data_IF_609930540848
#
_entry.id   IF_609930540848
#
_cell.length_a   1.000
_cell.length_b   1.000
_cell.length_c   1.000
_cell.angle_alpha   90.00
_cell.angle_beta   90.00
_cell.angle_gamma   90.00
#
_symmetry.space_group_name_H-M   'P 1'
#
loop_
_entity.id
_entity.type
_entity.pdbx_description
1 polymer ?
#
# COMPACT_ATOMS: atom_id res chain seq x y z
N UNK A 1 4.70 21.18 11.92
CA UNK A 1 4.11 19.81 12.36
C UNK A 1 5.59 19.06 12.64
N UNK A 2 5.39 18.31 14.04
CA UNK A 2 6.52 18.14 15.06
C UNK A 2 7.02 16.49 14.24
N UNK A 3 6.54 15.75 13.66
CA UNK A 3 6.29 14.49 13.34
C UNK A 3 7.21 13.75 12.30
N UNK A 4 7.75 14.87 11.68
CA UNK A 4 8.94 14.56 10.33
C UNK A 4 10.37 14.49 11.08
N UNK A 5 10.49 14.85 11.85
CA UNK A 5 12.27 14.92 12.47
C UNK A 5 12.26 13.63 12.48
N UNK A 6 12.02 13.07 13.29
CA UNK A 6 12.35 11.81 13.67
C UNK A 6 12.72 10.74 12.75
N UNK A 7 11.24 10.72 11.62
CA UNK A 7 11.34 9.39 10.43
C UNK A 7 11.91 10.19 9.65
N UNK A 8 12.22 11.44 9.03
CA UNK A 8 13.50 11.61 8.34
C UNK A 8 14.62 11.75 9.25
N UNK A 9 14.95 12.24 9.87
CA UNK A 9 16.24 11.41 10.50
C UNK A 9 16.47 9.72 10.72
N UNK A 10 15.66 9.16 10.72
CA UNK A 10 15.75 7.70 10.79
C UNK A 10 16.64 7.44 9.42
N UNK A 11 15.40 7.55 8.41
CA UNK A 11 16.04 7.04 6.54
C UNK A 11 17.27 7.41 6.61
N UNK A 12 17.24 8.71 6.81
CA UNK A 12 19.24 9.94 6.44
C UNK A 12 20.33 8.48 7.14
N UNK A 13 19.89 8.22 7.86
CA UNK A 13 21.07 6.94 9.07
C UNK A 13 20.99 5.80 8.98
N UNK A 14 19.98 4.99 8.28
CA UNK A 14 19.78 3.81 8.13
C UNK A 14 21.05 3.18 7.51
N UNK A 15 22.43 3.19 7.83
CA UNK A 15 23.46 2.27 7.85
C UNK A 15 23.02 0.90 9.01
N UNK A 16 21.53 0.57 8.84
CA UNK A 16 21.53 -1.14 9.47
C UNK A 16 21.64 -2.14 9.00
N UNK A 17 22.43 -3.13 9.68
CA UNK A 17 22.04 -4.49 9.14
C UNK A 17 20.90 -4.64 8.43
N UNK A 18 20.36 -5.61 7.37
CA UNK A 18 19.96 -5.37 6.01
C UNK A 18 18.34 -6.11 6.60
N UNK A 19 18.00 -7.16 7.61
CA UNK A 19 16.60 -7.80 8.35
C UNK A 19 16.70 -6.97 9.20
N UNK A 20 17.35 -6.34 9.93
CA UNK A 20 16.98 -4.94 10.91
C UNK A 20 16.36 -3.80 9.94
N UNK A 21 16.76 -3.09 8.78
CA UNK A 21 17.08 -2.58 8.12
C UNK A 21 15.54 -2.29 7.18
N UNK A 22 14.71 -3.18 6.66
CA UNK A 22 13.79 -4.10 6.31
C UNK A 22 12.41 -3.89 7.38
N UNK A 23 12.66 -4.22 8.50
CA UNK A 23 11.74 -3.90 9.93
C UNK A 23 11.30 -2.75 10.46
N UNK A 24 12.60 -1.23 10.20
CA UNK A 24 12.23 -0.25 10.35
C UNK A 24 11.86 0.42 9.44
N UNK A 25 12.06 0.19 7.98
CA UNK A 25 11.75 0.99 6.91
C UNK A 25 10.28 0.42 6.93
N UNK A 26 9.88 -0.79 6.55
CA UNK A 26 7.94 -1.69 7.32
C UNK A 26 7.53 -0.34 8.27
N UNK A 27 8.28 -0.19 9.61
CA UNK A 27 7.91 0.41 10.49
C UNK A 27 7.14 1.58 10.63
N UNK A 28 8.64 2.54 9.99
CA UNK A 28 8.30 3.80 9.24
C UNK A 28 6.59 3.80 8.53
N UNK A 29 6.64 3.06 7.20
CA UNK A 29 5.79 2.91 6.27
C UNK A 29 4.32 2.69 7.15
N UNK A 30 3.91 1.86 7.77
CA UNK A 30 2.99 1.50 8.73
C UNK A 30 2.56 2.84 9.66
N UNK A 31 3.66 3.42 10.00
CA UNK A 31 3.14 4.51 10.88
C UNK A 31 2.57 5.49 9.77
N UNK A 32 3.43 6.06 8.71
CA UNK A 32 2.87 7.10 8.51
C UNK A 32 1.79 6.68 6.74
N UNK A 33 1.83 5.41 6.22
CA UNK A 33 0.58 5.11 5.58
C UNK A 33 -1.25 5.52 5.68
N UNK A 34 -1.17 5.06 7.68
CA UNK A 34 -2.62 5.25 7.87
C UNK A 34 -3.26 3.76 7.42
N UNK A 35 -2.78 2.88 6.67
CA UNK A 35 -3.30 1.45 6.12
C UNK A 35 -4.39 0.89 7.10
N UNK A 36 -4.27 0.81 8.00
CA UNK A 36 -5.45 0.24 9.61
C UNK A 36 -6.54 1.43 9.62
N UNK A 37 -6.33 2.62 9.37
CA UNK A 37 -7.31 3.53 9.14
C UNK A 37 -8.54 3.32 8.15
N UNK A 38 -7.69 3.28 6.98
CA UNK A 38 -8.57 2.71 5.84
C UNK A 38 -9.41 1.37 6.03
N UNK A 39 -8.67 0.64 6.30
CA UNK A 39 -9.19 -1.00 6.58
C UNK A 39 -10.18 -0.75 7.72
N UNK A 40 -10.40 -0.29 8.95
CA UNK A 40 -11.16 -0.50 9.75
C UNK A 40 -12.82 0.17 9.08
N UNK A 41 -12.10 1.57 8.14
CA UNK A 41 -13.52 2.21 7.66
C UNK A 41 -13.93 1.08 6.39
N UNK A 42 -13.73 0.48 6.02
CA UNK A 42 -13.87 -0.72 5.15
C UNK A 42 -15.44 -1.44 5.64
N UNK A 43 -15.27 -1.71 6.69
CA UNK A 43 -16.83 -2.77 7.17
C UNK A 43 -17.70 -1.85 8.23
N UNK A 44 -18.55 -1.48 7.69
CA UNK A 44 -19.74 -0.56 8.24
C UNK A 44 -20.43 -1.18 9.06
N UNK A 45 -20.69 -1.31 10.44
CA UNK A 45 -21.46 -2.04 11.03
C UNK A 45 -22.85 -2.57 10.57
N UNK A 46 -23.85 -1.14 9.63
CA UNK A 46 -24.98 -1.81 8.95
C UNK A 46 -24.76 -2.93 8.04
N UNK A 47 -23.67 -3.00 7.21
CA UNK A 47 -23.53 -4.00 6.37
C UNK A 47 -22.71 -5.05 6.57
N UNK A 48 -21.67 -4.69 7.53
CA UNK A 48 -20.70 -6.31 8.09
C UNK A 48 -20.77 -5.97 9.90
N UNK A 49 -22.24 -6.53 10.10
CA UNK A 49 -21.80 -6.49 12.04
C UNK A 49 -20.79 -7.27 12.53
N UNK A 50 -20.29 -6.58 13.65
CA UNK A 50 -19.41 -7.10 14.26
C UNK A 50 -19.08 -8.16 15.00
N UNK A 51 -20.47 -8.27 15.58
CA UNK A 51 -20.92 -9.50 16.47
C UNK A 51 -20.75 -10.44 15.60
N UNK A 52 -20.98 -10.58 14.02
CA UNK A 52 -21.01 -11.84 13.01
C UNK A 52 -19.70 -12.30 12.40
N UNK A 53 -19.25 -10.78 11.61
CA UNK A 53 -17.78 -10.65 10.96
C UNK A 53 -16.66 -10.87 11.66
N UNK A 54 -16.37 -10.37 13.04
CA UNK A 54 -15.67 -10.02 13.31
C UNK A 54 -14.16 -11.01 12.96
N UNK A 55 -14.38 -12.34 13.11
CA UNK A 55 -13.79 -13.50 12.96
C UNK A 55 -13.08 -13.44 11.68
N UNK A 56 -13.97 -13.07 10.69
CA UNK A 56 -13.65 -12.81 9.23
C UNK A 56 -12.92 -11.67 8.89
N UNK A 57 -13.04 -10.56 9.20
CA UNK A 57 -12.36 -9.49 9.00
C UNK A 57 -11.23 -8.87 9.66
N UNK A 58 -11.37 -8.89 10.91
CA UNK A 58 -10.06 -8.58 11.87
C UNK A 58 -8.78 -9.24 11.31
N UNK A 59 -8.26 -10.62 10.61
CA UNK A 59 -7.15 -10.92 10.05
C UNK A 59 -6.92 -10.24 9.30
N UNK A 60 -7.88 -10.03 8.50
CA UNK A 60 -7.74 -9.88 7.11
C UNK A 60 -7.72 -8.09 7.18
N UNK A 61 -7.71 -6.95 8.01
CA UNK A 61 -6.66 -5.99 8.25
C UNK A 61 -5.74 -5.78 8.30
N UNK A 62 -4.87 -6.61 8.67
CA UNK A 62 -3.25 -6.55 8.51
C UNK A 62 -3.18 -7.10 6.91
N UNK A 63 -3.62 -7.42 6.12
CA UNK A 63 -3.44 -7.61 4.33
C UNK A 63 -4.08 -6.01 3.53
N UNK A 64 -4.94 -5.54 4.31
CA UNK A 64 -5.57 -4.52 3.41
C UNK A 64 -4.76 -3.24 3.91
N UNK A 65 -4.02 -3.10 5.62
CA UNK A 65 -2.98 -2.16 5.48
C UNK A 65 -1.68 -2.36 4.62
N UNK A 66 -1.34 -3.20 4.75
CA UNK A 66 -0.16 -4.32 3.43
C UNK A 66 -0.33 -3.37 2.13
N UNK A 67 -1.99 -3.60 1.54
CA UNK A 67 -2.29 -3.80 0.38
C UNK A 67 -2.41 -1.77 -0.08
N UNK A 68 -3.22 -1.31 0.67
CA UNK A 68 -3.03 0.48 1.06
C UNK A 68 -1.13 0.92 0.70
N UNK A 69 -0.61 0.47 1.57
CA UNK A 69 0.61 0.96 1.66
C UNK A 69 1.26 0.48 0.89
N UNK A 70 1.33 -0.19 -0.13
CA UNK A 70 2.27 -1.16 -1.05
C UNK A 70 1.51 -0.47 -2.79
N UNK A 71 0.32 -0.67 -2.73
CA UNK A 71 -0.40 0.10 -3.63
C UNK A 71 -0.22 1.45 -4.21
N UNK A 72 0.38 2.20 -2.87
CA UNK A 72 0.34 3.33 -2.80
C UNK A 72 1.64 3.65 -3.06
N UNK A 73 2.66 2.83 -2.69
CA UNK A 73 4.38 3.31 -2.98
C UNK A 73 4.07 2.95 -4.34
N UNK A 74 3.72 1.88 -5.01
CA UNK A 74 3.67 1.51 -7.16
C UNK A 74 3.26 2.68 -7.60
N UNK A 75 1.76 2.91 -6.98
CA UNK A 75 1.70 3.87 -7.73
C UNK A 75 2.26 5.56 -7.65
N UNK A 76 2.48 5.79 -6.33
CA UNK A 76 3.60 7.17 -6.33
C UNK A 76 4.69 7.31 -6.66
N UNK A 77 5.32 5.83 -7.18
CA UNK A 77 6.73 5.89 -7.62
C UNK A 77 7.37 6.29 -8.68
N UNK A 78 6.54 6.90 -9.69
CA UNK A 78 6.86 7.94 -10.78
C UNK A 78 6.68 9.09 -10.87
N UNK A 79 5.38 9.48 -9.49
CA UNK A 79 5.83 10.67 -9.00
C UNK A 79 6.89 10.88 -8.38
N UNK A 80 7.29 10.23 -7.69
CA UNK A 80 8.32 10.52 -6.55
C UNK A 80 9.78 10.60 -6.44
N UNK A 81 9.66 9.34 -8.02
CA UNK A 81 11.26 8.69 -8.13
C UNK A 81 11.72 9.31 -9.71
N UNK A 82 10.53 9.53 -10.58
CA UNK A 82 10.79 9.65 -11.55
C UNK A 82 10.72 11.64 -12.37
N UNK A 83 9.56 11.68 -11.99
CA UNK A 83 9.41 13.33 -11.99
C UNK A 83 9.77 13.96 -10.98
N UNK A 84 9.60 13.13 -9.44
CA UNK A 84 10.10 14.02 -8.58
C UNK A 84 11.90 13.68 -8.05
N UNK A 85 12.22 14.35 -6.88
CA UNK A 85 13.74 13.75 -6.35
C UNK A 85 13.38 13.33 -5.00
N UNK A 86 12.37 12.38 -4.73
CA UNK A 86 11.90 12.27 -3.53
C UNK A 86 12.95 11.14 -2.82
N UNK A 87 13.90 11.55 -1.75
CA UNK A 87 15.17 10.10 -1.42
C UNK A 87 13.95 9.50 -0.31
N UNK A 88 13.24 9.82 0.59
CA UNK A 88 12.58 9.08 1.78
C UNK A 88 11.46 8.77 1.62
N UNK A 89 11.17 7.78 0.34
CA UNK A 89 9.82 6.81 0.09
C UNK A 89 10.26 5.51 0.35
N UNK A 90 9.80 4.92 0.59
CA UNK A 90 9.22 2.98 1.35
C UNK A 90 10.16 2.41 0.10
N UNK A 91 10.26 2.40 -1.07
CA UNK A 91 10.93 2.00 -2.03
C UNK A 91 12.11 2.09 -1.95
N UNK A 92 13.12 3.57 -1.87
CA UNK A 92 13.99 4.16 -1.50
C UNK A 92 14.53 3.95 -0.66
N UNK A 93 14.11 3.55 0.51
CA UNK A 93 14.89 3.17 2.04
C UNK A 93 14.74 1.83 1.84
N UNK A 94 13.74 0.89 1.34
CA UNK A 94 14.34 -0.55 1.54
C UNK A 94 15.29 -0.84 -0.29
N UNK A 95 15.48 0.27 -1.08
CA UNK A 95 16.90 -0.10 -1.90
C UNK A 95 18.18 0.10 -1.23
N UNK A 96 17.84 1.04 -0.36
CA UNK A 96 19.67 1.53 0.58
C UNK A 96 19.56 0.00 1.53
N UNK A 97 18.41 -0.17 2.00
CA UNK A 97 18.57 -1.19 3.16
C UNK A 97 19.08 -2.53 2.88
N UNK A 98 18.46 -3.03 1.59
CA UNK A 98 18.65 -4.24 0.87
C UNK A 98 20.26 -4.23 -0.07
N UNK A 99 20.87 -2.71 -0.27
CA UNK A 99 21.97 -2.98 -1.16
C UNK A 99 21.63 -3.18 -2.44
N UNK A 100 20.47 -2.87 -3.19
CA UNK A 100 19.56 -3.36 -4.17
C UNK A 100 19.16 -1.95 -5.11
N UNK A 101 18.42 -1.97 -6.13
CA UNK A 101 18.43 -0.97 -7.42
C UNK A 101 16.76 -0.68 -6.53
N UNK A 102 16.29 0.93 -6.96
CA UNK A 102 15.09 0.91 -6.44
C UNK A 102 13.75 0.20 -7.18
N UNK A 103 14.49 -0.10 -8.61
CA UNK A 103 13.96 -1.20 -9.19
C UNK A 103 13.74 -2.45 -9.00
N UNK A 104 14.68 -3.13 -8.77
CA UNK A 104 14.38 -4.29 -7.89
C UNK A 104 13.24 -4.45 -6.71
N UNK A 105 13.14 -3.44 -6.32
CA UNK A 105 12.33 -3.34 -4.91
C UNK A 105 11.26 -2.75 -5.10
N UNK A 106 10.59 -1.83 -6.20
CA UNK A 106 8.98 -2.00 -6.71
C UNK A 106 8.72 -2.93 -7.80
N UNK A 107 9.81 -3.89 -8.16
CA UNK A 107 9.02 -5.36 -8.67
C UNK A 107 8.84 -5.95 -7.61
N UNK A 108 9.45 -5.98 -6.88
CA UNK A 108 9.38 -7.11 -5.29
C UNK A 108 7.74 -6.61 -4.99
N UNK A 109 8.04 -5.18 -3.99
CA UNK A 109 6.48 -4.84 -4.09
C UNK A 109 4.97 -4.91 -4.61
N UNK A 110 5.41 -4.95 -6.22
CA UNK A 110 4.05 -5.30 -6.87
C UNK A 110 4.07 -6.79 -6.75
N UNK A 111 5.18 -7.32 -6.34
CA UNK A 111 5.12 -9.18 -6.63
C UNK A 111 3.95 -9.07 -5.20
N UNK A 112 4.29 -8.67 -3.83
CA UNK A 112 4.00 -8.72 -2.37
C UNK A 112 2.75 -8.54 -2.66
N UNK A 113 2.09 -6.98 -3.34
CA UNK A 113 1.01 -6.73 -2.98
C UNK A 113 0.10 -7.70 -3.84
N UNK A 114 0.13 -8.20 -4.87
CA UNK A 114 -0.34 -8.99 -5.88
C UNK A 114 -1.04 -10.17 -4.87
N UNK A 115 0.34 -11.05 -4.21
CA UNK A 115 0.36 -12.37 -3.23
C UNK A 115 -0.73 -11.47 -2.15
N UNK A 116 -1.10 -10.90 -1.64
CA UNK A 116 -1.25 -10.12 -0.55
C UNK A 116 -2.92 -9.90 -0.83
N UNK A 117 -2.83 -9.57 -1.80
CA UNK A 117 -4.43 -9.33 -2.58
C UNK A 117 -5.08 -10.48 -3.07
N UNK A 118 -4.89 -11.55 -3.22
CA UNK A 118 -4.88 -12.91 -3.76
C UNK A 118 -5.30 -13.38 -1.83
N UNK A 119 -4.59 -13.37 -1.66
CA UNK A 119 -4.10 -14.10 0.23
C UNK A 119 -5.37 -13.52 0.85
N UNK A 120 -5.79 -12.00 0.46
CA UNK A 120 -7.06 -11.73 1.50
C UNK A 120 -8.47 -12.02 0.45
N UNK A 121 -8.23 -11.78 -0.77
CA UNK A 121 -9.40 -12.61 -1.29
C UNK A 121 -9.89 -14.03 -0.82
N UNK A 122 -8.91 -14.85 -0.99
CA UNK A 122 -8.98 -16.23 -0.57
C UNK A 122 -9.35 -16.35 0.99
N UNK A 123 -8.64 -15.48 1.87
CA UNK A 123 -9.34 -15.82 3.29
C UNK A 123 -10.70 -14.89 3.67
N UNK A 124 -11.40 -14.54 2.97
CA UNK A 124 -12.41 -14.26 2.92
C UNK A 124 -13.70 -14.85 1.82
N UNK A 125 -13.20 -15.60 0.92
CA UNK A 125 -14.07 -16.36 0.01
C UNK A 125 -15.46 -17.16 0.84
N UNK A 126 -16.55 -17.10 0.10
CA UNK A 126 -17.75 -17.24 1.09
C UNK A 126 -18.45 -16.57 1.83
N UNK A 127 -17.75 -15.52 2.50
CA UNK A 127 -18.39 -14.28 3.18
C UNK A 127 -18.99 -13.33 1.69
N UNK A 128 -19.52 -13.41 0.79
CA UNK A 128 -19.85 -12.42 -0.24
C UNK A 128 -19.61 -11.27 0.01
N UNK A 129 -20.47 -10.33 1.01
CA UNK A 129 -20.64 -9.21 1.51
C UNK A 129 -18.95 -8.64 2.07
N UNK A 130 -17.79 -9.57 2.65
CA UNK A 130 -16.84 -8.71 2.97
C UNK A 130 -15.55 -9.32 1.99
N UNK A 131 -16.13 -9.86 1.03
CA UNK A 131 -15.40 -10.14 -0.37
C UNK A 131 -15.53 -9.16 -1.16
N UNK A 132 -17.02 -8.67 -1.22
CA UNK A 132 -17.47 -7.50 -2.22
C UNK A 132 -16.54 -6.11 -1.57
N UNK A 133 -16.87 -5.98 -0.30
CA UNK A 133 -15.95 -5.12 0.20
C UNK A 133 -14.24 -4.73 -0.19
N UNK A 134 -13.88 -5.41 -0.14
CA UNK A 134 -12.57 -6.00 -0.33
C UNK A 134 -12.54 -5.47 -1.79
N UNK A 135 -12.70 -6.22 -2.61
CA UNK A 135 -12.91 -5.96 -4.13
C UNK A 135 -13.11 -4.87 -4.94
N UNK A 136 -13.79 -3.90 -3.71
CA UNK A 136 -14.72 -2.66 -4.80
C UNK A 136 -13.44 -1.88 -3.86
N UNK A 137 -12.65 -1.76 -2.68
CA UNK A 137 -12.18 -1.11 -1.79
C UNK A 137 -10.53 -0.96 -2.89
N UNK A 138 -9.85 -2.58 -2.93
CA UNK A 138 -9.15 -2.33 -3.54
C UNK A 138 -9.35 -1.73 -5.14
N UNK A 139 -10.56 -1.91 -5.74
CA UNK A 139 -10.30 -1.33 -7.02
C UNK A 139 -10.50 -0.03 -7.52
N UNK A 140 -11.23 0.52 -6.49
CA UNK A 140 -11.82 1.70 -5.85
C UNK A 140 -9.75 2.84 -5.99
N UNK A 141 -9.62 2.45 -4.82
CA UNK A 141 -8.10 2.89 -4.63
C UNK A 141 -6.88 2.23 -5.49
N UNK A 142 -6.98 1.44 -6.28
CA UNK A 142 -6.27 1.74 -7.64
C UNK A 142 -6.75 2.28 -8.52
N UNK A 143 -8.50 2.73 -8.71
CA UNK A 143 -8.67 3.76 -9.43
C UNK A 143 -8.51 4.85 -9.49
N UNK A 144 -9.06 5.50 -8.00
CA UNK A 144 -8.25 6.99 -7.66
C UNK A 144 -6.93 6.95 -8.02
N UNK A 145 -5.99 6.59 -7.57
CA UNK A 145 -5.08 6.71 -8.24
C UNK A 145 -4.67 7.47 -9.76
N UNK A 146 -4.80 5.88 -10.34
CA UNK A 146 -4.84 6.61 -11.87
C UNK A 146 -5.70 7.96 -12.34
N UNK A 147 -7.19 8.19 -11.58
CA UNK A 147 -7.66 10.07 -12.52
C UNK A 147 -6.79 10.51 -11.54
N UNK A 148 -6.21 10.72 -10.65
CA UNK A 148 -5.31 12.12 -9.80
C UNK A 148 -4.39 12.07 -10.73
N UNK A 149 -4.08 13.54 -10.69
CA UNK A 149 -3.12 14.48 -11.97
C UNK A 149 -2.31 14.24 -10.47
N UNK A 150 -2.29 14.42 -9.16
CA UNK A 150 -1.11 13.92 -8.92
C UNK A 150 0.01 13.35 -8.54
N UNK A 151 -0.87 12.05 -9.36
CA UNK A 151 0.63 10.86 -9.79
C UNK A 151 0.90 10.67 -10.86
N UNK A 152 0.69 11.73 -11.68
CA UNK A 152 1.24 11.63 -12.91
C UNK A 152 1.52 10.35 -13.92
N UNK A 153 0.79 9.65 -13.45
CA UNK A 153 0.01 8.26 -14.49
C UNK A 153 0.09 8.42 -15.41
N UNK A 154 -0.93 8.85 -16.23
CA UNK A 154 -1.02 9.56 -17.63
C UNK A 154 0.10 10.23 -18.36
N UNK A 155 1.29 10.29 -17.74
CA UNK A 155 2.13 10.56 -18.48
C UNK A 155 2.70 8.98 -19.12
N UNK A 156 3.17 8.10 -18.52
CA UNK A 156 3.24 6.60 -18.52
C UNK A 156 2.43 5.85 -19.07
N UNK A 157 1.64 6.77 -19.68
CA UNK A 157 0.53 6.07 -21.10
C UNK A 157 -0.32 4.99 -20.38
N UNK A 158 -0.08 4.82 -19.12
CA UNK A 158 -1.32 4.59 -18.07
C UNK A 158 -3.12 5.34 -18.04
N UNK A 159 -3.75 5.08 -19.15
CA UNK A 159 -4.98 6.12 -19.36
C UNK A 159 -6.00 4.79 -19.09
N UNK A 160 -7.02 5.52 -18.40
CA UNK A 160 -8.71 4.73 -18.32
C UNK A 160 -9.55 5.08 -19.63
N UNK A 161 -9.29 4.16 -20.04
CA UNK A 161 -10.50 4.38 -21.35
C UNK A 161 -12.03 3.74 -20.61
N UNK A 162 -13.04 4.71 -21.22
CA UNK A 162 -14.16 4.17 -21.02
C UNK A 162 -14.36 2.93 -21.33
N UNK A 163 -15.12 1.62 -20.85
CA UNK A 163 -15.46 0.66 -21.55
C UNK A 163 -16.16 0.48 -22.80
N UNK A 164 -15.88 -0.01 -23.81
CA UNK A 164 -17.24 0.39 -25.17
C UNK A 164 -17.89 -0.96 -24.40
N UNK A 165 -19.03 -0.91 -23.75
CA UNK A 165 -19.70 -1.75 -23.55
C UNK A 165 -20.32 -2.32 -25.03
#
# INVERSE_FOLDING_TARGET
MLGNIVESAVSERLNLPGSFSRRASQFIRDKTGAGEVYAHFMFPEHLVKETRYLPTYAPVIACIRDIVDDVNDILSFFKESVVGSETNTHIMNRARASCCSPDDVLEQVCRDAAETIHVASDAVAGEEVVQQLLREFVNGYIMWHLCEDRYWIKEVGIVMTEGKD
#
